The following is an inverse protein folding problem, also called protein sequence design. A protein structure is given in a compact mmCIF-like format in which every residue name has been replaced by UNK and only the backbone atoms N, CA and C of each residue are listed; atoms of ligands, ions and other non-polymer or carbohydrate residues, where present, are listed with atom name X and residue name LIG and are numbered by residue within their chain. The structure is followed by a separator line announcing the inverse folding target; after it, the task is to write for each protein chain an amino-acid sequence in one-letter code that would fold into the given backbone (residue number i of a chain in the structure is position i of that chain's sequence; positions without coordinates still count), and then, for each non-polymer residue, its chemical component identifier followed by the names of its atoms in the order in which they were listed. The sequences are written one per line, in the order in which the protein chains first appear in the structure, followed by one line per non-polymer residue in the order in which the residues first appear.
data_IF_746845224312
#
_entry.id   IF_746845224312
#
_cell.length_a   1.000
_cell.length_b   1.000
_cell.length_c   1.000
_cell.angle_alpha   90.00
_cell.angle_beta   90.00
_cell.angle_gamma   90.00
#
_symmetry.space_group_name_H-M   'P 1'
#
loop_
_entity.id
_entity.type
_entity.pdbx_description
1 polymer ?
#
# COMPACT_ATOMS: atom_id res chain seq x y z
N UNK A 1 -8.85 44.39 -21.60
CA UNK A 1 -9.82 43.16 -21.76
C UNK A 1 -8.89 41.49 -21.95
N UNK A 2 -9.42 40.99 -20.71
CA UNK A 2 -8.89 39.48 -20.67
C UNK A 2 -10.07 38.45 -21.02
N UNK A 3 -9.25 37.78 -22.26
CA UNK A 3 -10.08 36.83 -23.11
C UNK A 3 -10.61 35.53 -22.34
N UNK A 4 -11.67 35.26 -23.07
CA UNK A 4 -12.36 34.49 -22.39
C UNK A 4 -12.06 32.84 -21.89
N UNK A 5 -11.04 33.08 -20.72
CA UNK A 5 -10.86 31.37 -20.53
C UNK A 5 -11.99 30.46 -20.18
N UNK A 6 -12.62 30.00 -21.08
CA UNK A 6 -13.27 28.76 -21.20
C UNK A 6 -12.76 27.58 -20.09
N UNK A 7 -12.83 27.45 -18.76
CA UNK A 7 -12.54 25.98 -18.11
C UNK A 7 -13.16 24.91 -18.73
N UNK A 8 -12.41 24.83 -20.11
CA UNK A 8 -13.12 23.01 -20.20
C UNK A 8 -12.82 22.38 -19.16
N UNK A 9 -13.73 20.89 -18.79
CA UNK A 9 -14.25 19.99 -17.95
C UNK A 9 -13.16 19.59 -17.85
N UNK A 10 -11.57 20.06 -16.75
CA UNK A 10 -11.08 18.76 -16.66
C UNK A 10 -10.71 18.75 -15.29
N UNK A 11 -12.23 19.23 -14.62
CA UNK A 11 -12.69 18.85 -13.43
C UNK A 11 -13.31 17.37 -12.73
N UNK A 12 -12.55 16.82 -13.96
CA UNK A 12 -12.79 15.14 -13.98
C UNK A 12 -11.27 14.30 -13.77
N UNK A 13 -10.05 15.12 -14.07
CA UNK A 13 -9.21 14.27 -13.68
C UNK A 13 -8.63 14.27 -11.82
N UNK A 14 -9.68 13.27 -11.32
CA UNK A 14 -9.26 13.67 -9.65
C UNK A 14 -7.88 12.93 -9.73
N UNK A 15 -7.16 13.93 -9.50
CA UNK A 15 -5.99 13.80 -9.49
C UNK A 15 -5.38 12.49 -7.91
N UNK A 16 -4.54 11.70 -8.12
CA UNK A 16 -4.45 11.00 -7.29
C UNK A 16 -4.22 11.87 -5.71
N UNK A 17 -4.63 11.54 -4.58
CA UNK A 17 -3.46 12.06 -3.01
C UNK A 17 -2.29 11.17 -3.54
N UNK A 18 -1.69 11.88 -3.06
CA UNK A 18 -0.19 11.18 -3.04
C UNK A 18 0.33 11.18 -1.59
N UNK A 19 0.90 10.80 -1.08
CA UNK A 19 1.49 10.65 0.32
C UNK A 19 2.66 9.89 0.29
N UNK A 20 3.86 10.37 0.87
CA UNK A 20 5.34 10.13 1.22
C UNK A 20 5.36 9.35 2.32
N UNK A 21 5.59 8.29 3.21
CA UNK A 21 6.01 7.58 3.99
C UNK A 21 7.66 7.65 4.06
N UNK A 22 8.34 7.52 5.26
CA UNK A 22 9.86 7.35 5.45
C UNK A 22 10.16 6.26 6.27
N UNK A 23 10.78 5.67 5.66
CA UNK A 23 11.52 4.70 6.44
C UNK A 23 12.76 4.37 6.82
N UNK A 24 13.10 4.83 7.84
CA UNK A 24 15.54 4.35 7.92
C UNK A 24 15.59 3.63 8.84
N UNK A 25 15.95 2.80 8.60
CA UNK A 25 16.86 1.93 9.65
C UNK A 25 17.69 2.27 10.81
N UNK A 26 16.85 2.52 12.01
CA UNK A 26 18.27 2.79 13.18
C UNK A 26 18.86 1.94 13.59
N UNK A 27 18.42 0.94 13.90
CA UNK A 27 19.42 -0.17 14.03
C UNK A 27 20.79 -0.19 13.37
N UNK A 28 21.68 -0.93 14.04
CA UNK A 28 23.34 -1.12 13.67
C UNK A 28 23.71 -2.22 12.43
N UNK A 29 22.71 -2.73 11.92
CA UNK A 29 22.56 -4.43 11.56
C UNK A 29 21.46 -3.85 9.70
N UNK A 30 21.55 -4.56 9.07
CA UNK A 30 20.61 -4.65 8.03
C UNK A 30 19.55 -5.32 7.85
N UNK A 31 18.52 -4.10 7.50
CA UNK A 31 17.31 -4.80 8.17
C UNK A 31 15.83 -5.05 6.65
N UNK A 32 15.78 -5.72 6.09
CA UNK A 32 14.78 -6.10 5.49
C UNK A 32 13.19 -5.72 5.59
N UNK A 33 12.58 -5.15 5.02
CA UNK A 33 10.97 -4.75 5.22
C UNK A 33 10.15 -5.31 4.35
N UNK A 34 9.12 -5.37 4.43
CA UNK A 34 8.09 -5.99 3.59
C UNK A 34 6.78 -5.64 4.19
N UNK A 35 5.77 -5.15 3.17
CA UNK A 35 4.46 -4.45 3.72
C UNK A 35 3.56 -5.21 3.08
N UNK A 36 2.48 -5.42 4.10
CA UNK A 36 1.46 -6.88 3.80
C UNK A 36 0.47 -5.68 2.55
N UNK A 37 1.25 -5.63 1.52
CA UNK A 37 -0.09 -4.87 0.47
C UNK A 37 -1.44 -5.60 -0.31
N UNK A 38 -1.44 -6.86 0.31
CA UNK A 38 -2.88 -7.72 -0.20
C UNK A 38 -3.41 -7.14 0.06
N UNK A 39 -4.32 -6.33 1.63
CA UNK A 39 -5.09 -6.09 1.09
C UNK A 39 -5.38 -4.39 0.94
N UNK A 40 -4.98 -4.20 -0.01
CA UNK A 40 -4.92 -3.09 -0.52
C UNK A 40 -5.93 -3.42 -1.70
N UNK A 41 -5.94 -4.66 -2.40
CA UNK A 41 -6.69 -5.16 -3.46
C UNK A 41 -8.17 -5.34 -3.28
N UNK A 42 -8.44 -5.38 -1.78
CA UNK A 42 -9.78 -5.34 -1.19
C UNK A 42 -10.57 -3.76 -1.14
N UNK A 43 -9.86 -3.02 -1.50
CA UNK A 43 -10.39 -1.55 -1.34
C UNK A 43 -11.31 -1.26 -2.46
N UNK A 44 -11.61 -1.75 -2.71
CA UNK A 44 -12.65 -1.48 -4.38
C UNK A 44 -13.93 -2.29 -4.03
N UNK A 45 -14.89 -1.23 -4.66
CA UNK A 45 -16.44 -1.65 -4.92
C UNK A 45 -16.64 -1.49 -6.50
N UNK A 46 -16.06 -2.81 -7.56
CA UNK A 46 -16.51 -2.37 -8.68
C UNK A 46 -15.13 -2.06 -9.77
N UNK A 47 -14.49 -1.58 -9.28
CA UNK A 47 -13.13 -0.57 -9.64
C UNK A 47 -11.95 -1.11 -9.18
N UNK A 48 -10.96 -0.14 -10.18
CA UNK A 48 -9.42 -0.49 -8.93
C UNK A 48 -9.42 0.19 -7.58
N UNK A 49 -8.25 -0.68 -7.46
CA UNK A 49 -7.92 -0.15 -5.68
C UNK A 49 -7.72 1.29 -5.36
N UNK A 50 -8.63 1.29 -4.58
CA UNK A 50 -8.65 3.28 -4.43
C UNK A 50 -7.59 3.70 -3.68
N UNK A 51 -6.69 2.77 -2.89
CA UNK A 51 -5.22 2.77 -2.50
C UNK A 51 -4.00 2.06 -3.45
N UNK A 52 -3.17 3.05 -3.71
CA UNK A 52 -1.73 1.98 -3.24
C UNK A 52 -0.56 2.28 -2.98
N UNK A 53 0.22 1.50 -2.88
CA UNK A 53 1.32 1.86 -2.23
C UNK A 53 2.71 1.04 -3.03
N UNK A 54 3.79 1.63 -3.07
CA UNK A 54 5.09 1.69 -3.78
C UNK A 54 6.55 2.06 -3.06
N UNK A 55 7.26 1.62 -2.89
CA UNK A 55 7.88 0.36 -2.96
C UNK A 55 6.66 -0.73 -1.80
N UNK A 56 7.27 -2.39 -2.21
CA UNK A 56 6.18 -3.07 -1.11
C UNK A 56 7.36 -3.91 -0.39
N UNK A 57 8.23 -3.45 -0.57
CA UNK A 57 9.73 -4.11 0.10
C UNK A 57 10.88 -3.32 -0.41
N UNK A 58 11.57 -3.40 0.72
CA UNK A 58 12.83 -3.08 0.51
C UNK A 58 14.02 -3.75 1.19
N UNK A 59 15.28 -3.26 1.32
CA UNK A 59 16.50 -3.71 2.57
C UNK A 59 17.09 -2.25 2.66
N UNK A 60 17.45 -1.83 3.68
CA UNK A 60 17.92 -0.78 4.80
C UNK A 60 19.41 -1.08 5.05
N UNK A 61 20.08 -0.78 4.84
CA UNK A 61 21.67 -0.81 5.41
C UNK A 61 21.33 0.17 6.53
N UNK A 62 22.56 0.26 8.00
CA UNK A 62 22.44 0.86 8.96
C UNK A 62 22.20 2.75 8.46
N UNK A 63 21.21 3.31 8.99
CA UNK A 63 21.23 4.82 8.80
C UNK A 63 20.81 4.79 7.68
N UNK A 64 20.41 3.92 6.52
CA UNK A 64 20.15 4.22 5.41
C UNK A 64 18.47 4.50 5.79
N UNK A 65 17.66 5.21 4.37
CA UNK A 65 16.33 5.41 4.74
C UNK A 65 15.44 5.68 3.03
N UNK A 66 15.04 4.78 2.86
CA UNK A 66 13.69 4.84 1.91
C UNK A 66 12.66 5.35 1.99
N UNK A 67 12.29 5.77 0.83
CA UNK A 67 10.56 6.66 0.36
C UNK A 67 9.82 5.88 -0.16
N UNK A 68 8.67 5.62 0.79
CA UNK A 68 7.36 4.99 0.22
C UNK A 68 6.28 5.91 -0.21
N UNK A 69 5.60 5.52 -1.51
CA UNK A 69 4.60 6.46 -2.17
C UNK A 69 3.23 5.80 -1.68
N UNK A 70 2.67 6.21 -1.16
CA UNK A 70 0.82 6.11 -0.78
C UNK A 70 0.16 6.73 -2.14
N UNK A 71 -0.45 6.43 -2.93
CA UNK A 71 -1.44 7.13 -3.51
C UNK A 71 -2.65 6.55 -3.05
N UNK A 72 -3.86 7.66 -3.34
CA UNK A 72 -5.74 7.23 -2.76
C UNK A 72 -6.22 8.25 -3.35
N UNK A 73 -7.40 7.51 -4.29
CA UNK A 73 -7.93 7.41 -5.76
C UNK A 73 -9.39 7.11 -5.52
N UNK A 74 -10.02 7.89 -4.58
CA UNK A 74 -11.45 7.25 -4.45
C UNK A 74 -12.64 7.52 -5.78
N UNK A 75 -13.53 6.97 -5.71
CA UNK A 75 -14.89 6.94 -6.86
C UNK A 75 -15.58 7.49 -6.05
N UNK A 76 -15.94 7.15 -4.80
CA UNK A 76 -17.01 7.16 -4.21
C UNK A 76 -16.77 8.62 -2.62
N UNK A 77 -17.45 9.00 -2.53
CA UNK A 77 -17.64 10.20 -1.13
C UNK A 77 -18.74 9.47 -0.03
N UNK A 78 -17.52 8.65 0.45
CA UNK A 78 -17.82 7.68 1.77
C UNK A 78 -16.09 7.95 2.84
N UNK A 79 -16.30 7.24 3.58
CA UNK A 79 -15.27 6.62 4.71
C UNK A 79 -14.27 5.62 4.15
N UNK A 80 -13.53 5.99 3.63
CA UNK A 80 -11.72 4.59 3.52
C UNK A 80 -10.94 5.02 4.51
N UNK A 81 -10.52 3.23 4.75
CA UNK A 81 -9.75 2.86 5.88
C UNK A 81 -8.96 1.61 5.59
N UNK A 82 -7.78 1.57 5.42
CA UNK A 82 -7.08 0.54 5.18
C UNK A 82 -5.73 0.38 6.43
N UNK A 83 -5.28 -1.21 7.26
CA UNK A 83 -3.95 -1.22 8.02
C UNK A 83 -3.34 -1.82 7.08
N UNK A 84 -2.45 -1.34 6.61
CA UNK A 84 -1.00 -2.07 5.93
C UNK A 84 0.23 -2.96 6.81
N UNK A 85 0.08 -3.69 7.27
CA UNK A 85 1.27 -3.95 8.36
C UNK A 85 2.80 -4.14 7.56
N UNK A 86 3.49 -4.03 8.24
CA UNK A 86 5.11 -4.07 8.04
C UNK A 86 6.01 -5.15 8.61
N UNK A 87 6.24 -5.68 8.35
CA UNK A 87 7.11 -7.40 8.44
C UNK A 87 8.78 -6.64 8.54
N UNK A 88 9.21 -7.47 9.20
CA UNK A 88 11.30 -7.22 9.23
C UNK A 88 11.41 -8.36 9.32
N UNK A 89 12.17 -8.90 8.75
CA UNK A 89 13.97 -9.72 8.20
C UNK A 89 12.63 -11.49 8.09
N UNK A 90 11.73 -11.24 6.86
CA UNK A 90 11.28 -12.40 6.23
C UNK A 90 9.98 -12.56 7.14
N UNK A 91 9.65 -11.79 8.17
CA UNK A 91 8.66 -11.95 8.78
C UNK A 91 7.10 -12.19 7.75
N UNK A 92 6.81 -11.72 6.87
CA UNK A 92 5.54 -11.30 6.20
C UNK A 92 5.46 -13.01 5.50
N UNK A 93 6.84 -13.33 5.21
CA UNK A 93 7.09 -14.72 3.94
C UNK A 93 6.32 -15.58 5.54
N UNK A 94 7.03 -15.83 6.42
CA UNK A 94 6.97 -16.81 7.74
C UNK A 94 5.18 -16.44 7.82
N UNK A 95 4.76 -15.57 7.84
CA UNK A 95 2.98 -15.31 8.59
C UNK A 95 2.00 -16.01 7.34
N UNK A 96 2.64 -15.61 6.14
CA UNK A 96 2.22 -16.50 5.02
C UNK A 96 2.11 -17.92 4.52
N UNK A 97 2.94 -18.40 5.24
CA UNK A 97 3.51 -19.84 4.77
C UNK A 97 2.23 -20.50 6.35
N UNK A 98 2.46 -19.75 7.28
CA UNK A 98 1.54 -20.12 8.52
C UNK A 98 0.13 -20.04 8.10
N UNK A 99 -0.47 -19.07 7.61
CA UNK A 99 -1.81 -18.85 7.11
C UNK A 99 -2.41 -19.46 6.01
N UNK A 100 -1.05 -20.03 4.99
CA UNK A 100 -1.51 -21.22 4.27
C UNK A 100 -1.65 -23.09 4.64
N UNK A 101 -1.21 -22.83 5.55
CA UNK A 101 -1.53 -24.85 6.10
C UNK A 101 -2.00 -24.44 6.87
N UNK A 102 -2.45 -23.54 8.01
CA UNK A 102 -3.68 -23.13 8.93
C UNK A 102 -5.04 -23.76 7.39
N UNK A 103 -5.11 -23.10 6.27
CA UNK A 103 -6.00 -22.90 5.72
C UNK A 103 -6.37 -24.63 4.83
N UNK A 104 -5.29 -25.36 4.54
CA UNK A 104 -4.77 -27.10 4.24
C UNK A 104 -5.16 -27.68 4.88
N UNK A 105 -5.08 -27.21 6.43
CA UNK A 105 -5.72 -28.34 7.90
C UNK A 105 -6.73 -28.19 8.10
N UNK A 106 -7.70 -26.72 7.63
CA UNK A 106 -9.10 -26.60 8.10
C UNK A 106 -9.78 -27.30 6.86
N UNK A 107 -9.35 -27.87 5.59
CA UNK A 107 -10.27 -28.17 4.31
C UNK A 107 -9.75 -29.73 4.52
N UNK A 108 -9.78 -30.25 5.39
CA UNK A 108 -9.70 -31.49 5.31
C UNK A 108 -11.40 -32.48 4.86
N UNK A 109 -11.51 -33.92 4.61
CA UNK A 109 -12.79 -34.02 3.95
C UNK A 109 -13.70 -34.27 5.11
N UNK A 110 -15.10 -33.43 4.75
CA UNK A 110 -16.30 -33.77 5.54
C UNK A 110 -16.73 -35.54 5.43
#
# INVERSE_FOLDING_TARGET
EFGHRVLHAELTRRVPYTMTITLTNTEQEEVSWAADTSLLAGSREGGPPVFSWSPAEGVLAPGETDTVRVQFSPADLRDFGVRVPLYLDGDLERARAAAKLLAAVGAGPS
#
